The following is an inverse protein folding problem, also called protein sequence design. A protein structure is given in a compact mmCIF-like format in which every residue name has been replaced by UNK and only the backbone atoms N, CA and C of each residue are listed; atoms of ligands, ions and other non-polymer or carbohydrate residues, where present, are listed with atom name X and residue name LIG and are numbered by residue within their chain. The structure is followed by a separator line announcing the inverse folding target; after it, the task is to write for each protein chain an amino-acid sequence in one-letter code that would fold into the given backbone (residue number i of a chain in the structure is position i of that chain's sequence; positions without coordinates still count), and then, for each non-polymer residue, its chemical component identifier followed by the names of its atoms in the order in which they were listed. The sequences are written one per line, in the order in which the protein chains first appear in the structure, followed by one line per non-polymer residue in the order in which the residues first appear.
data_IF_518541262000
#
_entry.id   IF_518541262000
#
_cell.length_a   1.000
_cell.length_b   1.000
_cell.length_c   1.000
_cell.angle_alpha   90.00
_cell.angle_beta   90.00
_cell.angle_gamma   90.00
#
_symmetry.space_group_name_H-M   'P 1'
#
loop_
_entity.id
_entity.type
_entity.pdbx_description
1 polymer ?
#
# COMPACT_ATOMS: atom_id res chain seq x y z
N UNK A 1 4.17 8.17 117.81
CA UNK A 1 5.46 8.68 118.27
C UNK A 1 6.10 7.23 117.65
N UNK A 2 7.60 7.49 116.56
CA UNK A 2 8.53 6.85 116.30
C UNK A 2 8.57 5.36 115.69
N UNK A 3 9.16 5.00 114.60
CA UNK A 3 10.57 5.37 114.18
C UNK A 3 10.61 4.36 113.32
N UNK A 4 11.86 4.79 112.89
CA UNK A 4 11.97 4.18 111.00
C UNK A 4 13.13 3.01 111.34
N UNK A 5 13.48 2.39 110.10
CA UNK A 5 14.46 1.68 109.50
C UNK A 5 14.97 0.51 109.41
N UNK A 6 14.51 -0.61 108.32
CA UNK A 6 15.30 -0.41 107.68
C UNK A 6 17.11 -1.20 107.76
N UNK A 7 16.65 -2.71 107.46
CA UNK A 7 17.68 -3.64 106.66
C UNK A 7 18.16 -4.94 106.87
N UNK A 8 17.83 -5.96 105.70
CA UNK A 8 18.21 -7.85 106.24
C UNK A 8 18.54 -8.06 104.69
N UNK A 9 19.92 -8.13 104.21
CA UNK A 9 20.76 -8.46 102.91
C UNK A 9 19.62 -10.09 102.72
N UNK A 10 19.92 -9.90 101.31
CA UNK A 10 19.80 -10.90 100.28
C UNK A 10 21.06 -11.32 99.82
N UNK A 11 21.61 -12.08 99.31
CA UNK A 11 23.39 -12.46 98.98
C UNK A 11 23.31 -12.65 97.44
N UNK A 12 24.36 -12.09 96.89
CA UNK A 12 25.22 -11.94 95.87
C UNK A 12 25.49 -12.93 95.63
N UNK A 13 25.52 -13.54 93.99
CA UNK A 13 26.55 -14.14 93.32
C UNK A 13 25.25 -14.76 92.32
N UNK A 14 26.11 -15.07 90.80
CA UNK A 14 27.32 -14.02 90.09
C UNK A 14 26.89 -14.18 89.08
N UNK A 15 27.56 -13.43 88.11
CA UNK A 15 27.43 -13.48 86.76
C UNK A 15 27.76 -14.32 86.33
N UNK A 16 27.58 -15.18 85.03
CA UNK A 16 28.22 -16.13 84.27
C UNK A 16 27.41 -15.94 82.88
N UNK A 17 28.22 -15.56 81.66
CA UNK A 17 27.91 -15.05 80.65
C UNK A 17 27.71 -16.47 79.83
N UNK A 18 27.00 -17.08 79.20
CA UNK A 18 26.97 -18.42 78.58
C UNK A 18 25.60 -17.98 77.50
N UNK A 19 25.97 -18.15 76.24
CA UNK A 19 25.16 -18.11 74.90
C UNK A 19 24.09 -18.07 74.64
N UNK A 20 23.24 -16.98 74.22
CA UNK A 20 21.89 -17.07 73.76
C UNK A 20 22.38 -17.95 72.20
N UNK A 21 21.39 -18.98 72.05
CA UNK A 21 21.26 -19.49 70.71
C UNK A 21 20.57 -18.66 69.60
N UNK A 22 21.43 -18.39 68.61
CA UNK A 22 20.75 -17.38 67.62
C UNK A 22 20.07 -18.52 66.78
N UNK A 23 19.07 -18.46 66.76
CA UNK A 23 18.02 -18.77 66.22
C UNK A 23 17.60 -18.66 64.94
N UNK A 24 18.44 -19.20 64.03
CA UNK A 24 18.80 -19.03 62.41
C UNK A 24 17.41 -19.78 61.39
N UNK A 25 16.56 -19.16 61.94
CA UNK A 25 14.90 -19.98 61.53
C UNK A 25 14.41 -18.65 60.93
N UNK A 26 14.74 -18.17 60.16
CA UNK A 26 14.57 -16.54 59.43
C UNK A 26 14.68 -16.17 58.46
N UNK A 27 15.47 -16.70 58.03
CA UNK A 27 16.33 -15.44 56.39
C UNK A 27 16.33 -16.96 55.45
N UNK A 28 16.27 -18.02 55.40
CA UNK A 28 16.02 -18.92 54.61
C UNK A 28 14.79 -19.04 53.85
N UNK A 29 13.80 -18.89 54.61
CA UNK A 29 12.53 -18.90 54.24
C UNK A 29 11.85 -17.68 53.25
N UNK A 30 12.21 -16.31 53.42
CA UNK A 30 12.21 -15.65 51.94
C UNK A 30 13.10 -15.54 51.03
N UNK A 31 13.97 -16.17 51.19
CA UNK A 31 14.79 -16.25 49.93
C UNK A 31 14.45 -17.32 49.34
N UNK A 32 13.67 -18.56 49.73
CA UNK A 32 13.07 -19.62 48.77
C UNK A 32 11.59 -19.05 47.98
N UNK A 33 10.86 -18.58 48.87
CA UNK A 33 9.62 -17.86 48.30
C UNK A 33 9.99 -16.93 46.79
N UNK A 34 10.75 -16.25 46.99
CA UNK A 34 11.09 -15.41 45.85
C UNK A 34 11.44 -15.94 44.32
N UNK A 35 11.46 -17.15 44.16
CA UNK A 35 12.86 -17.54 43.12
C UNK A 35 11.07 -18.99 42.65
N UNK A 36 10.20 -18.93 43.35
CA UNK A 36 8.64 -19.64 42.32
C UNK A 36 8.61 -18.90 40.89
N UNK A 37 9.04 -19.54 39.66
CA UNK A 37 8.24 -18.64 38.77
C UNK A 37 6.90 -18.49 38.65
N UNK A 38 6.16 -17.85 38.95
CA UNK A 38 4.86 -17.91 39.00
C UNK A 38 4.46 -17.91 37.61
N UNK A 39 3.62 -19.29 37.08
CA UNK A 39 3.33 -19.32 35.99
C UNK A 39 2.30 -18.47 35.22
N UNK A 40 2.42 -17.42 34.59
CA UNK A 40 1.99 -16.11 33.53
C UNK A 40 1.20 -16.77 32.94
N UNK A 41 -0.63 -16.81 33.00
CA UNK A 41 -1.27 -17.07 31.44
C UNK A 41 -0.99 -16.22 31.01
N UNK A 42 -0.72 -16.61 29.62
CA UNK A 42 -0.86 -15.84 28.18
C UNK A 42 -2.25 -15.14 28.03
N UNK A 43 -2.65 -13.79 27.92
CA UNK A 43 -3.33 -13.49 27.73
C UNK A 43 -4.23 -13.05 26.24
N UNK A 44 -4.86 -14.16 25.97
CA UNK A 44 -5.44 -14.42 24.67
C UNK A 44 -5.59 -13.44 23.80
N UNK A 45 -6.41 -12.44 24.59
CA UNK A 45 -6.32 -11.05 23.62
C UNK A 45 -5.48 -10.11 23.29
N UNK A 46 -4.98 -10.07 24.21
CA UNK A 46 -3.42 -9.22 23.84
C UNK A 46 -2.71 -10.08 22.52
N UNK A 47 -2.66 -11.33 22.34
CA UNK A 47 -1.79 -12.11 21.34
C UNK A 47 -2.73 -11.77 20.29
N UNK A 48 -4.21 -11.51 20.11
CA UNK A 48 -5.25 -11.22 18.71
C UNK A 48 -4.66 -9.29 18.43
N UNK A 49 -4.33 -8.65 19.78
CA UNK A 49 -4.27 -7.79 19.21
C UNK A 49 -3.10 -6.89 18.60
N UNK A 50 -2.05 -7.63 19.09
CA UNK A 50 -0.74 -7.42 18.40
C UNK A 50 -0.42 -8.22 17.08
N UNK A 51 -1.35 -8.48 16.49
CA UNK A 51 -2.11 -9.85 15.55
C UNK A 51 -3.01 -8.53 14.00
N UNK A 52 -4.09 -8.43 14.69
CA UNK A 52 -5.11 -7.73 14.50
C UNK A 52 -4.62 -5.77 13.93
N UNK A 53 -4.03 -5.60 15.06
CA UNK A 53 -3.90 -4.00 15.25
C UNK A 53 -3.20 -3.55 13.98
N UNK A 54 -1.67 -3.96 13.62
CA UNK A 54 -0.79 -3.56 12.74
C UNK A 54 -1.45 -4.22 11.63
N UNK A 55 -2.12 -5.26 11.51
CA UNK A 55 -2.77 -5.84 9.99
C UNK A 55 -4.30 -4.68 9.32
N UNK A 56 -5.05 -4.43 11.07
CA UNK A 56 -6.05 -3.49 10.52
C UNK A 56 -5.25 -2.07 10.26
N UNK A 57 -4.21 -1.68 10.64
CA UNK A 57 -3.72 -0.24 10.02
C UNK A 57 -3.48 -0.33 8.61
N UNK A 58 -2.46 -1.56 8.12
CA UNK A 58 -2.26 -1.85 6.99
C UNK A 58 -2.69 -1.90 6.24
N UNK A 59 -4.19 -2.88 6.09
CA UNK A 59 -5.44 -2.62 4.84
C UNK A 59 -6.22 -1.36 5.02
N UNK A 60 -6.54 -0.14 6.14
CA UNK A 60 -6.78 0.70 6.33
C UNK A 60 -6.16 1.15 5.60
N UNK A 61 -4.77 1.73 5.89
CA UNK A 61 -3.60 2.46 4.89
C UNK A 61 -3.92 2.21 3.18
N UNK A 62 -3.55 0.72 3.36
CA UNK A 62 -3.57 0.43 2.08
C UNK A 62 -4.46 0.54 1.27
N UNK A 63 -5.62 0.83 1.44
CA UNK A 63 -7.07 0.90 0.65
C UNK A 63 -7.16 2.53 0.72
N UNK A 64 -7.47 3.18 2.03
CA UNK A 64 -7.63 4.84 1.49
C UNK A 64 -6.23 4.94 0.30
N UNK A 65 -5.24 4.91 0.09
CA UNK A 65 -4.11 4.80 -0.95
C UNK A 65 -4.33 4.60 -2.17
N UNK A 66 -5.13 3.19 -2.44
CA UNK A 66 -5.39 2.57 -3.56
C UNK A 66 -6.80 2.78 -4.44
N UNK A 67 -7.89 3.08 -3.56
CA UNK A 67 -8.90 2.84 -4.16
C UNK A 67 -9.41 4.70 -4.19
N UNK A 68 -10.89 4.35 -4.30
CA UNK A 68 -11.45 5.98 -5.00
C UNK A 68 -11.85 7.35 -3.76
N UNK A 69 -11.31 7.06 -2.59
CA UNK A 69 -11.14 7.73 -1.73
C UNK A 69 -9.82 8.81 -1.95
N UNK A 70 -8.75 8.04 -2.50
CA UNK A 70 -7.77 8.52 -2.94
C UNK A 70 -7.60 9.95 -4.02
N UNK A 71 -8.69 8.74 -4.84
CA UNK A 71 -9.22 9.55 -6.28
C UNK A 71 -9.76 11.12 -5.88
N UNK A 72 -11.16 11.01 -5.44
CA UNK A 72 -12.14 11.85 -5.12
C UNK A 72 -12.08 12.91 -4.42
N UNK A 73 -10.94 12.63 -3.46
CA UNK A 73 -10.75 13.49 -1.87
C UNK A 73 -9.41 13.29 -1.70
N UNK A 74 -8.48 13.59 -2.10
CA UNK A 74 -6.68 13.62 -1.75
C UNK A 74 -6.80 13.75 -0.82
N UNK A 75 -7.10 14.97 -0.16
CA UNK A 75 -7.08 15.74 1.42
C UNK A 75 -7.50 14.79 2.34
N UNK A 76 -8.49 14.35 2.52
CA UNK A 76 -9.21 13.73 3.58
C UNK A 76 -8.51 12.27 3.50
N UNK A 77 -8.46 11.92 2.13
CA UNK A 77 -6.82 10.48 2.39
C UNK A 77 -5.56 10.61 2.92
N UNK A 78 -5.12 11.86 2.94
CA UNK A 78 -4.21 12.14 3.67
C UNK A 78 -4.54 12.22 5.21
N UNK A 79 -5.50 13.16 5.48
CA UNK A 79 -5.62 13.13 7.33
C UNK A 79 -6.00 11.92 7.84
N UNK A 80 -6.56 10.97 6.65
CA UNK A 80 -6.62 9.67 7.81
C UNK A 80 -5.44 8.98 7.86
N UNK A 81 -4.45 9.01 6.56
CA UNK A 81 -3.73 8.24 6.87
C UNK A 81 -2.33 8.76 7.84
N UNK A 82 -2.70 10.02 8.19
CA UNK A 82 -2.41 10.46 9.54
C UNK A 82 -2.33 10.37 10.62
N UNK A 83 -4.14 10.24 10.75
CA UNK A 83 -4.33 9.69 11.73
C UNK A 83 -4.36 8.74 11.91
N UNK A 84 -3.97 7.57 11.73
CA UNK A 84 -3.65 5.95 11.41
C UNK A 84 -2.09 6.13 11.83
N UNK A 85 -1.04 7.13 11.66
CA UNK A 85 0.29 7.01 12.36
C UNK A 85 0.00 7.31 13.78
N UNK A 86 -0.68 8.63 14.13
CA UNK A 86 -1.04 8.50 15.15
C UNK A 86 -1.35 7.66 16.41
N UNK A 87 -2.07 6.67 16.27
CA UNK A 87 -2.52 5.45 16.52
C UNK A 87 -1.04 4.62 17.34
N UNK A 88 0.05 4.39 16.16
CA UNK A 88 1.21 4.24 16.43
C UNK A 88 2.03 4.89 17.26
N UNK A 89 2.11 6.25 17.68
CA UNK A 89 2.62 7.15 18.53
C UNK A 89 2.11 7.14 19.61
N UNK A 90 0.71 6.57 19.50
CA UNK A 90 0.04 6.53 21.16
C UNK A 90 0.40 5.35 21.69
N UNK A 91 0.75 3.93 21.18
CA UNK A 91 1.25 2.88 21.28
C UNK A 91 2.94 3.10 22.42
N UNK A 92 3.16 4.78 21.38
CA UNK A 92 4.97 4.61 21.92
C UNK A 92 4.84 5.66 23.23
N UNK A 93 3.68 6.33 23.06
CA UNK A 93 3.41 6.99 24.46
C UNK A 93 2.85 6.63 25.60
N UNK A 94 2.31 5.44 25.19
CA UNK A 94 1.77 4.54 26.04
C UNK A 94 2.52 3.42 26.91
N UNK A 95 3.67 3.32 25.78
CA UNK A 95 5.17 2.38 26.34
C UNK A 95 5.95 3.13 27.32
N UNK A 96 5.94 4.80 26.48
CA UNK A 96 7.12 5.59 27.64
C UNK A 96 6.64 6.00 28.86
N UNK A 97 5.34 6.24 28.94
CA UNK A 97 4.69 6.93 30.59
C UNK A 97 4.28 5.40 31.57
N UNK A 98 4.45 4.19 30.64
CA UNK A 98 4.50 2.81 32.12
C UNK A 98 5.35 2.62 32.24
N UNK A 99 7.19 2.62 31.62
CA UNK A 99 8.19 2.88 32.13
C UNK A 99 8.31 3.71 32.70
N UNK A 100 8.24 4.98 33.07
CA UNK A 100 8.19 5.82 34.42
C UNK A 100 7.80 5.54 35.57
N UNK A 101 6.92 4.44 35.41
CA UNK A 101 5.76 4.65 36.76
C UNK A 101 6.76 2.78 37.14
N UNK A 102 7.26 2.49 36.70
CA UNK A 102 7.78 0.70 36.73
C UNK A 102 8.91 0.76 38.14
N UNK A 103 8.01 0.42 39.82
CA UNK A 103 9.23 -0.50 40.44
C UNK A 103 9.61 -1.51 39.38
N UNK A 104 11.09 -2.36 40.16
CA UNK A 104 11.61 -3.27 38.96
C UNK A 104 11.13 -4.49 38.58
N UNK A 105 10.34 -4.77 39.26
CA UNK A 105 9.70 -6.24 39.14
C UNK A 105 8.48 -5.97 38.14
N UNK A 106 7.69 -5.45 37.43
CA UNK A 106 6.83 -5.37 35.96
C UNK A 106 7.38 -5.85 34.78
N UNK A 107 8.74 -5.61 34.38
CA UNK A 107 9.97 -4.81 33.16
C UNK A 107 9.23 -5.84 32.07
N UNK A 108 8.47 -7.02 32.59
CA UNK A 108 8.46 -7.96 31.03
C UNK A 108 6.87 -7.38 30.39
N UNK A 109 6.02 -6.97 31.36
CA UNK A 109 4.78 -6.30 30.69
C UNK A 109 4.93 -5.44 29.69
N UNK A 110 6.16 -4.72 30.11
CA UNK A 110 6.39 -3.27 28.88
C UNK A 110 6.60 -3.55 27.47
N UNK A 111 7.24 -4.79 27.23
CA UNK A 111 7.97 -5.05 25.97
C UNK A 111 6.79 -5.29 24.88
N UNK A 112 5.44 -5.85 25.21
CA UNK A 112 4.33 -5.83 23.78
C UNK A 112 3.83 -4.46 23.46
N UNK A 113 3.74 -3.68 24.25
CA UNK A 113 3.30 -2.34 23.53
C UNK A 113 4.50 -1.90 22.70
N UNK A 114 5.74 -1.63 22.91
CA UNK A 114 6.88 -1.49 22.16
C UNK A 114 6.61 -2.27 20.97
N UNK A 115 6.65 -3.71 20.82
CA UNK A 115 6.61 -4.37 19.70
C UNK A 115 5.11 -3.95 19.22
N UNK A 116 4.01 -3.18 19.55
CA UNK A 116 2.77 -3.03 18.60
C UNK A 116 3.11 -2.03 18.28
N UNK A 117 3.65 -0.74 18.72
CA UNK A 117 4.24 0.48 18.21
C UNK A 117 5.43 0.28 16.63
N UNK A 118 6.02 -0.29 17.13
CA UNK A 118 6.56 -0.92 16.36
C UNK A 118 6.08 -1.45 14.86
N UNK A 119 5.22 -2.41 15.02
CA UNK A 119 4.61 -3.31 14.43
C UNK A 119 3.78 -2.53 13.64
N UNK A 120 2.86 -1.62 14.09
CA UNK A 120 2.12 -0.72 13.78
C UNK A 120 2.62 0.42 12.93
N UNK A 121 3.61 0.91 12.96
CA UNK A 121 4.25 1.72 11.94
C UNK A 121 5.11 1.16 11.04
N UNK A 122 5.65 0.12 10.83
CA UNK A 122 6.04 -0.64 9.82
C UNK A 122 4.58 -1.07 8.83
N UNK A 123 3.47 -0.95 9.71
CA UNK A 123 2.20 -1.77 8.94
C UNK A 123 1.70 -0.56 8.07
N UNK A 124 2.09 0.71 8.92
CA UNK A 124 1.43 2.37 8.16
C UNK A 124 2.68 2.03 6.95
N UNK A 125 3.72 2.19 7.04
CA UNK A 125 4.88 2.09 6.06
C UNK A 125 4.73 1.50 4.75
N UNK A 126 4.52 0.33 5.36
CA UNK A 126 4.51 -0.87 4.03
C UNK A 126 2.98 -0.52 3.51
N UNK A 127 1.91 -0.23 4.02
CA UNK A 127 0.60 0.09 3.51
C UNK A 127 0.28 1.47 2.71
N UNK A 128 1.50 2.65 3.43
CA UNK A 128 1.86 3.72 2.64
C UNK A 128 2.34 3.66 1.38
N UNK A 129 3.46 2.93 1.44
CA UNK A 129 4.62 2.45 -0.20
C UNK A 129 3.46 1.66 -1.26
N UNK A 130 2.91 0.59 -0.40
CA UNK A 130 2.28 -0.66 -1.47
C UNK A 130 0.80 0.22 -1.90
N UNK A 131 0.45 0.92 -1.08
CA UNK A 131 -0.74 2.01 -1.65
C UNK A 131 -0.82 2.65 -2.63
N UNK A 132 0.39 3.59 -2.68
CA UNK A 132 1.03 4.15 -3.78
C UNK A 132 1.62 3.78 -4.86
N UNK A 133 1.99 2.71 -4.79
CA UNK A 133 2.53 1.83 -6.04
C UNK A 133 1.26 1.34 -6.64
N UNK A 134 0.55 0.70 -6.03
CA UNK A 134 -1.09 0.27 -6.53
C UNK A 134 -2.17 1.20 -6.77
N UNK A 135 -2.05 2.26 -6.65
CA UNK A 135 -2.57 3.84 -6.81
C UNK A 135 -2.39 3.81 -8.41
N UNK A 136 -0.89 3.94 -9.32
CA UNK A 136 -0.84 3.91 -10.52
C UNK A 136 -1.77 3.04 -11.89
N UNK A 137 -2.32 1.68 -11.38
CA UNK A 137 -2.53 0.90 -11.86
C UNK A 137 -4.75 1.87 -11.59
N UNK A 138 -5.10 1.53 -10.56
CA UNK A 138 -6.06 2.29 -10.16
C UNK A 138 -6.73 3.76 -10.53
N UNK A 139 -5.76 4.18 -10.63
CA UNK A 139 -5.55 5.92 -11.22
C UNK A 139 -6.01 5.79 -12.37
N UNK A 140 -5.90 4.95 -13.90
CA UNK A 140 -5.77 4.66 -15.38
C UNK A 140 -7.15 3.98 -15.11
N UNK A 141 -7.83 3.16 -14.18
CA UNK A 141 -9.17 2.92 -14.24
C UNK A 141 -10.29 4.05 -14.22
N UNK A 142 -9.91 4.80 -13.30
CA UNK A 142 -10.31 5.81 -12.88
C UNK A 142 -10.46 7.22 -13.83
N UNK A 143 -9.64 7.87 -14.03
CA UNK A 143 -9.67 8.11 -15.73
C UNK A 143 -10.20 8.18 -16.88
N UNK A 144 -10.44 6.46 -16.69
CA UNK A 144 -11.27 6.38 -18.19
C UNK A 144 -12.35 5.80 -17.89
N UNK A 145 -12.66 5.16 -17.03
CA UNK A 145 -14.14 5.25 -16.42
C UNK A 145 -15.20 6.33 -16.03
N UNK A 146 -14.26 7.09 -15.32
CA UNK A 146 -15.19 8.91 -15.13
C UNK A 146 -15.71 9.26 -16.07
N UNK A 147 -14.58 8.96 -17.32
CA UNK A 147 -15.21 9.01 -18.86
C UNK A 147 -16.35 8.76 -19.35
N UNK A 148 -16.84 9.11 -20.44
CA UNK A 148 -18.33 8.62 -21.26
C UNK A 148 -17.90 7.71 -21.92
N UNK A 149 -18.78 6.82 -22.58
CA UNK A 149 -18.66 5.59 -23.91
C UNK A 149 -19.33 6.60 -25.34
N UNK A 150 -18.68 7.18 -26.55
CA UNK A 150 -19.23 6.92 -27.56
C UNK A 150 -19.18 6.02 -28.51
N UNK A 151 -20.52 5.25 -29.20
CA UNK A 151 -20.85 4.49 -30.03
C UNK A 151 -20.99 5.08 -31.71
N UNK A 152 -20.80 4.35 -32.77
CA UNK A 152 -21.16 4.73 -33.80
C UNK A 152 -20.35 5.93 -34.65
N UNK A 153 -19.29 6.43 -33.90
CA UNK A 153 -18.83 7.70 -33.97
C UNK A 153 -17.91 7.34 -35.33
N UNK A 154 -18.43 8.41 -36.51
CA UNK A 154 -17.72 8.44 -38.14
C UNK A 154 -16.72 9.52 -37.93
N UNK A 155 -15.12 8.95 -38.49
CA UNK A 155 -14.23 9.46 -38.42
C UNK A 155 -14.35 11.14 -39.07
N UNK A 156 -15.34 11.25 -40.23
CA UNK A 156 -15.43 12.30 -41.10
C UNK A 156 -16.35 13.24 -40.68
N UNK A 157 -17.19 12.83 -39.71
CA UNK A 157 -18.26 13.69 -39.78
C UNK A 157 -18.73 13.99 -38.38
N UNK A 158 -17.65 13.63 -37.43
CA UNK A 158 -17.85 14.06 -35.77
C UNK A 158 -16.59 14.57 -35.58
N UNK A 159 -16.29 15.48 -35.45
CA UNK A 159 -14.82 16.24 -35.26
C UNK A 159 -14.89 16.07 -33.64
N UNK A 160 -13.31 15.92 -33.08
CA UNK A 160 -13.01 15.76 -32.08
C UNK A 160 -13.18 15.81 -30.56
N UNK A 161 -13.90 17.44 -30.73
CA UNK A 161 -14.05 18.45 -29.68
C UNK A 161 -15.53 17.83 -28.96
N UNK A 162 -15.93 16.64 -30.24
CA UNK A 162 -17.38 16.23 -29.61
C UNK A 162 -17.53 15.20 -28.28
N UNK A 163 -16.61 14.76 -28.65
CA UNK A 163 -16.14 13.58 -27.68
C UNK A 163 -14.94 13.40 -26.88
N UNK A 164 -15.19 15.33 -26.33
CA UNK A 164 -13.60 14.82 -25.44
C UNK A 164 -13.75 14.49 -23.79
N UNK A 165 -15.01 14.06 -23.80
CA UNK A 165 -15.44 13.54 -22.46
C UNK A 165 -15.28 11.84 -22.65
N UNK A 166 -15.41 11.24 -23.91
CA UNK A 166 -14.94 9.89 -23.76
C UNK A 166 -13.98 9.09 -23.85
N UNK A 167 -13.65 8.16 -23.32
CA UNK A 167 -12.48 7.24 -23.16
C UNK A 167 -12.68 6.15 -24.19
N UNK A 168 -13.59 5.65 -24.36
CA UNK A 168 -13.84 4.50 -24.92
C UNK A 168 -14.86 5.00 -26.20
N UNK A 169 -14.41 4.87 -27.33
CA UNK A 169 -14.54 5.38 -28.45
C UNK A 169 -15.30 3.88 -29.30
N UNK A 170 -16.52 3.36 -29.82
CA UNK A 170 -16.44 2.94 -31.03
C UNK A 170 -16.88 3.25 -32.39
N UNK A 171 -15.99 3.19 -33.19
CA UNK A 171 -16.30 3.48 -34.70
C UNK A 171 -17.43 3.13 -35.35
N UNK A 172 -17.39 3.52 -36.65
CA UNK A 172 -18.51 3.14 -37.66
C UNK A 172 -17.52 1.75 -37.97
N UNK A 173 -18.26 0.34 -38.03
CA UNK A 173 -17.56 -0.79 -39.43
C UNK A 173 -16.58 -0.29 -39.99
N UNK A 174 -15.47 -0.80 -40.39
CA UNK A 174 -14.73 -0.78 -41.26
C UNK A 174 -13.92 0.29 -41.46
N UNK A 175 -14.05 1.15 -40.34
CA UNK A 175 -12.63 2.24 -39.58
C UNK A 175 -11.58 1.56 -39.23
N UNK A 176 -10.72 1.99 -39.75
CA UNK A 176 -9.12 1.47 -39.85
C UNK A 176 -8.28 2.53 -39.28
N UNK A 177 -7.27 2.21 -39.02
CA UNK A 177 -5.64 2.67 -39.18
C UNK A 177 -5.37 2.99 -40.55
N UNK A 178 -5.00 4.40 -41.06
CA UNK A 178 -4.36 4.85 -42.19
C UNK A 178 -2.71 4.17 -41.85
N UNK A 179 -2.05 3.44 -42.43
CA UNK A 179 -1.01 3.05 -41.98
C UNK A 179 0.11 3.68 -42.89
N UNK A 180 0.13 4.39 -44.27
CA UNK A 180 0.56 4.77 -45.08
C UNK A 180 0.84 6.65 -44.17
N UNK A 181 -0.14 6.84 -43.39
CA UNK A 181 0.13 8.41 -42.94
C UNK A 181 0.63 7.94 -41.21
N UNK A 182 1.45 6.93 -41.28
CA UNK A 182 2.07 6.59 -39.71
C UNK A 182 3.64 6.78 -39.63
N UNK A 183 3.82 8.12 -38.89
CA UNK A 183 5.17 8.59 -38.50
C UNK A 183 5.45 8.05 -36.98
N UNK A 184 6.85 8.07 -36.60
CA UNK A 184 7.45 8.10 -35.12
C UNK A 184 7.71 9.69 -34.78
N UNK A 185 8.10 10.02 -33.59
CA UNK A 185 8.80 11.11 -33.43
C UNK A 185 10.11 10.49 -32.19
N UNK A 186 11.42 10.05 -32.16
CA UNK A 186 12.27 10.01 -31.19
C UNK A 186 12.72 10.84 -30.68
N UNK A 187 11.83 10.39 -29.14
CA UNK A 187 12.55 10.77 -27.74
C UNK A 187 13.30 9.78 -26.45
N UNK A 188 14.36 8.98 -26.49
CA UNK A 188 14.29 8.10 -26.09
C UNK A 188 14.28 6.61 -26.30
N UNK A 189 12.73 6.90 -26.75
CA UNK A 189 11.62 6.07 -27.60
C UNK A 189 11.20 6.63 -28.45
N UNK A 190 10.35 5.96 -29.50
CA UNK A 190 9.54 5.80 -30.64
C UNK A 190 8.03 6.51 -30.37
N UNK A 191 7.91 7.26 -30.48
CA UNK A 191 6.47 7.73 -30.42
C UNK A 191 5.44 8.05 -31.93
N UNK A 192 4.73 6.57 -31.53
CA UNK A 192 4.27 6.42 -32.72
C UNK A 192 2.77 7.25 -32.90
N UNK A 193 1.98 7.60 -34.10
CA UNK A 193 1.25 8.16 -34.48
C UNK A 193 0.65 7.90 -36.17
N UNK A 194 -0.64 7.50 -35.95
CA UNK A 194 -1.09 7.26 -37.43
C UNK A 194 -2.39 7.11 -37.28
N UNK A 195 -3.56 8.08 -38.07
CA UNK A 195 -4.76 8.61 -38.22
C UNK A 195 -5.78 7.55 -38.09
N UNK A 196 -6.76 7.89 -37.36
CA UNK A 196 -7.87 6.71 -37.79
C UNK A 196 -8.85 7.08 -39.18
N UNK A 197 -9.49 6.54 -39.90
CA UNK A 197 -9.91 6.99 -40.94
C UNK A 197 -11.28 5.63 -41.31
N UNK A 198 -12.49 6.73 -41.78
CA UNK A 198 -13.54 5.78 -42.22
C UNK A 198 -13.24 4.54 -43.06
N UNK A 199 -13.32 3.15 -43.27
CA UNK A 199 -13.37 2.29 -44.38
C UNK A 199 -13.29 2.22 -45.40
N UNK A 200 -15.16 3.47 -45.79
CA UNK A 200 -15.35 3.62 -46.99
C UNK A 200 -15.50 4.47 -47.67
N UNK A 201 -14.17 5.17 -47.69
CA UNK A 201 -13.87 6.54 -48.42
C UNK A 201 -14.41 6.90 -49.95
N UNK A 202 -15.61 6.82 -50.53
CA UNK A 202 -15.77 6.78 -52.00
C UNK A 202 -15.61 8.42 -52.20
N UNK A 203 -14.61 9.15 -51.64
CA UNK A 203 -14.97 10.46 -51.35
C UNK A 203 -12.70 11.23 -51.69
N UNK A 204 -12.53 12.47 -51.87
CA UNK A 204 -11.24 12.59 -51.89
C UNK A 204 -10.55 12.51 -50.41
N UNK A 205 -9.54 11.76 -50.35
CA UNK A 205 -9.01 12.14 -48.89
C UNK A 205 -9.31 13.09 -48.06
N UNK A 206 -9.04 12.56 -46.64
CA UNK A 206 -9.57 13.95 -45.76
C UNK A 206 -8.16 14.46 -45.69
N UNK A 207 -7.91 16.05 -45.62
CA UNK A 207 -6.92 16.41 -45.46
C UNK A 207 -6.40 16.65 -43.76
N UNK A 208 -7.43 16.95 -43.08
CA UNK A 208 -8.00 17.13 -41.53
C UNK A 208 -8.23 15.87 -40.96
N UNK A 209 -7.85 15.57 -40.01
CA UNK A 209 -8.08 14.29 -39.15
C UNK A 209 -7.78 14.53 -37.49
N UNK A 210 -8.77 14.58 -36.57
CA UNK A 210 -9.49 14.35 -35.55
C UNK A 210 -8.99 13.57 -34.30
N UNK A 211 -8.95 12.37 -34.86
CA UNK A 211 -8.47 10.80 -34.42
C UNK A 211 -7.04 10.08 -34.59
N UNK A 212 -6.37 9.86 -33.98
CA UNK A 212 -4.89 9.16 -33.76
C UNK A 212 -4.85 7.99 -33.10
N UNK A 213 -4.31 7.51 -33.87
CA UNK A 213 -3.68 5.52 -33.10
C UNK A 213 -2.18 6.23 -32.14
N UNK A 214 -1.96 6.02 -31.39
CA UNK A 214 -1.09 5.91 -30.72
C UNK A 214 0.07 4.43 -29.77
N UNK A 215 1.13 4.74 -29.71
CA UNK A 215 1.97 3.92 -29.32
C UNK A 215 3.35 4.14 -29.16
N UNK A 216 4.43 3.05 -28.32
CA UNK A 216 5.15 3.50 -28.38
C UNK A 216 6.49 2.49 -29.11
N UNK A 217 7.23 2.80 -29.72
CA UNK A 217 8.25 1.51 -30.01
C UNK A 217 7.42 0.36 -31.09
N UNK A 218 6.37 1.23 -32.18
CA UNK A 218 5.41 0.07 -32.47
C UNK A 218 5.45 0.55 -33.92
N UNK A 219 5.88 1.46 -34.47
CA UNK A 219 5.60 1.93 -35.86
C UNK A 219 7.47 2.02 -36.31
N UNK A 220 7.23 2.15 -38.10
CA UNK A 220 8.29 2.89 -38.86
C UNK A 220 8.39 4.17 -38.61
N UNK A 221 9.28 4.81 -38.34
CA UNK A 221 9.69 6.53 -37.99
C UNK A 221 9.58 6.94 -39.09
N UNK A 222 9.89 6.75 -40.28
CA UNK A 222 10.05 7.45 -41.39
C UNK A 222 9.34 6.44 -42.62
N UNK A 223 8.69 7.11 -43.65
CA UNK A 223 8.98 6.18 -44.84
C UNK A 223 10.01 5.27 -45.38
N UNK A 224 9.57 4.31 -46.10
CA UNK A 224 7.97 3.32 -45.92
C UNK A 224 7.33 3.24 -44.91
N UNK A 225 6.11 4.27 -44.15
CA UNK A 225 5.18 3.97 -43.02
C UNK A 225 4.61 2.70 -43.22
N UNK A 226 4.57 1.61 -41.24
CA UNK A 226 4.07 1.03 -41.15
C UNK A 226 3.63 1.03 -39.87
N UNK A 227 2.61 0.43 -38.92
CA UNK A 227 2.03 0.94 -37.86
C UNK A 227 1.57 -0.57 -37.22
N UNK A 228 1.81 -1.17 -35.75
CA UNK A 228 1.71 -2.38 -35.59
C UNK A 228 1.30 -2.08 -33.74
N UNK A 229 1.11 -0.75 -33.71
CA UNK A 229 0.91 -0.81 -32.49
C UNK A 229 -0.66 -1.49 -31.43
N UNK A 230 -0.51 -2.22 -30.82
CA UNK A 230 -1.60 -3.22 -30.61
C UNK A 230 -1.67 -4.24 -31.14
N UNK A 231 -2.05 -5.71 -30.39
CA UNK A 231 -2.84 -6.66 -31.40
C UNK A 231 -3.38 -6.73 -32.15
N UNK A 232 -4.67 -5.95 -32.10
CA UNK A 232 -5.85 -6.09 -33.17
C UNK A 232 -5.76 -5.03 -34.28
N UNK A 233 -4.88 -4.37 -34.70
CA UNK A 233 -4.36 -3.38 -35.41
C UNK A 233 -4.49 -4.22 -36.80
N UNK A 234 -4.52 -5.46 -37.18
CA UNK A 234 -4.87 -6.16 -38.20
C UNK A 234 -6.21 -7.27 -38.00
N UNK A 235 -6.66 -6.62 -36.95
CA UNK A 235 -7.95 -7.66 -37.33
C UNK A 235 -9.14 -6.49 -37.49
N UNK A 236 -9.74 -7.16 -38.74
CA UNK A 236 -10.58 -6.10 -39.47
C UNK A 236 -12.24 -6.16 -38.59
N UNK A 237 -12.45 -6.74 -37.64
CA UNK A 237 -13.19 -6.75 -36.86
C UNK A 237 -12.47 -6.18 -35.14
N UNK A 238 -11.64 -4.74 -35.73
CA UNK A 238 -11.20 -4.18 -34.99
C UNK A 238 -11.49 -2.72 -34.96
N UNK A 239 -12.35 -1.95 -34.56
CA UNK A 239 -13.37 -0.62 -34.60
C UNK A 239 -13.34 0.24 -33.21
N UNK A 240 -12.53 -0.15 -32.40
CA UNK A 240 -12.64 0.43 -31.47
C UNK A 240 -11.51 0.61 -30.46
N UNK A 241 -11.43 2.11 -29.68
CA UNK A 241 -10.44 2.43 -28.89
C UNK A 241 -10.64 3.33 -27.92
N UNK A 242 -9.30 3.24 -27.37
CA UNK A 242 -9.37 3.27 -25.91
C UNK A 242 -8.47 4.96 -25.72
N UNK A 243 -8.88 5.62 -25.20
CA UNK A 243 -8.04 7.01 -25.18
C UNK A 243 -6.97 6.72 -24.41
N UNK A 244 -5.42 7.18 -24.79
CA UNK A 244 -4.56 6.88 -24.29
C UNK A 244 -4.23 7.64 -22.75
N UNK A 245 -4.08 6.77 -21.83
CA UNK A 245 -4.28 7.37 -20.39
C UNK A 245 -2.71 8.22 -19.97
N UNK A 246 -1.26 8.10 -20.20
CA UNK A 246 -0.04 8.23 -20.21
C UNK A 246 -0.30 10.16 -21.22
N UNK A 247 1.08 10.50 -20.76
CA UNK A 247 1.57 12.04 -21.41
C UNK A 247 1.39 11.74 -22.78
N UNK A 248 0.98 12.60 -23.23
CA UNK A 248 0.67 12.70 -24.56
C UNK A 248 1.85 14.30 -25.61
N UNK A 249 2.56 14.33 -24.55
CA UNK A 249 3.23 15.67 -25.04
C UNK A 249 4.17 15.22 -26.70
N UNK A 250 4.68 13.84 -26.44
CA UNK A 250 5.65 13.52 -27.30
C UNK A 250 4.50 12.78 -28.29
N UNK A 251 3.39 12.62 -28.30
CA UNK A 251 2.35 12.69 -29.53
C UNK A 251 2.38 13.36 -30.11
N UNK A 252 2.12 14.69 -29.37
CA UNK A 252 2.22 16.08 -30.45
C UNK A 252 3.10 16.33 -31.09
N UNK A 253 4.22 16.12 -30.79
CA UNK A 253 5.81 16.19 -31.51
C UNK A 253 5.61 15.49 -33.42
N UNK A 254 4.81 14.47 -32.41
CA UNK A 254 4.67 13.21 -34.00
C UNK A 254 3.93 13.69 -34.80
N UNK A 255 2.79 14.36 -34.18
CA UNK A 255 1.98 14.85 -35.32
C UNK A 255 2.23 16.47 -35.53
N UNK A 256 2.64 17.11 -35.16
CA UNK A 256 3.96 17.97 -36.16
C UNK A 256 4.26 17.90 -36.87
N UNK A 257 5.41 16.59 -37.14
CA UNK A 257 6.11 15.98 -37.82
C UNK A 257 5.45 15.48 -39.74
N UNK A 258 4.23 14.91 -38.39
CA UNK A 258 2.80 14.39 -39.61
C UNK A 258 2.46 15.56 -40.42
N UNK A 259 2.30 16.31 -39.78
CA UNK A 259 1.52 17.85 -40.83
C UNK A 259 2.54 18.39 -41.70
N UNK A 260 3.70 18.08 -41.39
CA UNK A 260 5.22 18.41 -42.56
C UNK A 260 5.25 17.60 -43.42
N UNK A 261 5.39 16.68 -43.56
CA UNK A 261 5.52 15.26 -44.42
C UNK A 261 4.67 14.96 -44.91
N UNK A 262 3.67 15.11 -44.92
CA UNK A 262 2.39 14.49 -45.34
C UNK A 262 1.59 15.37 -45.88
N UNK A 263 1.38 16.73 -45.56
CA UNK A 263 0.44 18.16 -45.61
C UNK A 263 -0.38 17.81 -45.18
N UNK A 264 -1.03 17.16 -43.80
CA UNK A 264 -2.19 16.47 -43.50
C UNK A 264 -2.62 17.62 -42.14
N UNK A 265 -3.86 18.01 -41.40
CA UNK A 265 -4.31 19.04 -40.59
C UNK A 265 -4.58 18.16 -39.25
N UNK A 266 -4.09 18.34 -37.91
CA UNK A 266 -4.80 17.64 -36.84
C UNK A 266 -5.88 19.10 -36.37
N UNK A 267 -6.79 19.01 -36.62
CA UNK A 267 -7.78 19.65 -36.23
C UNK A 267 -8.64 19.15 -34.52
N UNK A 268 -8.18 19.35 -33.67
CA UNK A 268 -8.12 18.82 -31.89
C UNK A 268 -7.75 17.40 -32.16
N UNK A 269 -6.40 16.88 -31.97
CA UNK A 269 -5.85 16.02 -32.41
C UNK A 269 -6.31 15.17 -30.45
N UNK A 270 -7.09 13.59 -30.90
CA UNK A 270 -7.28 13.18 -29.28
C UNK A 270 -6.47 11.55 -29.98
N UNK A 271 -5.74 10.92 -28.87
CA UNK A 271 -4.96 10.19 -29.07
C UNK A 271 -5.43 8.91 -28.59
N UNK A 272 -5.74 7.75 -28.67
CA UNK A 272 -6.17 6.59 -28.52
C UNK A 272 -5.44 5.55 -28.73
N UNK A 273 -5.57 4.03 -27.88
CA UNK A 273 -4.97 2.76 -27.95
C UNK A 273 -5.95 2.21 -29.04
N UNK A 274 -5.66 1.75 -30.05
CA UNK A 274 -6.59 0.88 -31.31
C UNK A 274 -6.61 -0.37 -30.25
N UNK A 275 -7.44 -0.81 -30.27
CA UNK A 275 -8.14 -1.97 -29.52
C UNK A 275 -9.57 -2.92 -30.17
N UNK A 276 -10.02 -4.15 -29.88
CA UNK A 276 -11.11 -4.27 -30.36
C UNK A 276 -12.23 -4.45 -29.13
N UNK A 277 -11.72 -4.61 -27.56
CA UNK A 277 -12.75 -4.39 -26.81
C UNK A 277 -11.84 -3.32 -25.76
N UNK A 278 -12.24 -2.23 -26.08
CA UNK A 278 -12.39 -1.26 -24.67
C UNK A 278 -12.38 -1.79 -23.28
N UNK A 279 -13.84 -2.00 -22.90
CA UNK A 279 -13.81 -2.13 -21.86
C UNK A 279 -13.58 -3.52 -21.24
N UNK A 280 -12.80 -4.35 -21.81
CA UNK A 280 -12.04 -5.49 -21.51
C UNK A 280 -10.70 -5.24 -20.85
N UNK A 281 -10.04 -4.21 -21.67
CA UNK A 281 -8.87 -3.32 -21.46
C UNK A 281 -8.94 -2.14 -20.40
N UNK A 282 -10.43 -1.12 -20.15
CA UNK A 282 -10.66 -0.63 -19.03
C UNK A 282 -10.23 -1.96 -17.96
N UNK A 283 -11.59 -2.59 -17.75
CA UNK A 283 -11.65 -3.77 -16.60
C UNK A 283 -10.23 -4.13 -16.06
N UNK A 284 -9.30 -4.50 -16.53
CA UNK A 284 -7.96 -5.15 -16.79
C UNK A 284 -7.52 -4.76 -15.39
N UNK A 285 -7.05 -3.10 -15.82
CA UNK A 285 -7.03 -2.05 -15.30
C UNK A 285 -7.43 -2.62 -13.44
N UNK A 286 -8.63 -2.47 -12.90
CA UNK A 286 -9.12 -2.86 -12.19
C UNK A 286 -9.08 -3.77 -11.78
N UNK A 287 -8.78 -5.32 -12.31
CA UNK A 287 -8.77 -6.12 -11.93
C UNK A 287 -7.39 -6.76 -11.53
N UNK A 288 -6.31 -5.73 -12.09
CA UNK A 288 -5.04 -6.06 -11.75
C UNK A 288 -4.50 -4.89 -10.42
N UNK A 289 -5.58 -3.71 -9.71
CA UNK A 289 -5.41 -3.00 -8.56
C UNK A 289 -6.32 -4.40 -7.87
N UNK A 290 -6.77 -4.33 -7.96
CA UNK A 290 -8.16 -5.03 -7.14
C UNK A 290 -7.42 -6.83 -6.70
N UNK A 291 -6.47 -7.25 -7.72
CA UNK A 291 -5.76 -8.25 -7.28
C UNK A 291 -4.53 -8.07 -6.41
N UNK A 292 -3.77 -7.33 -6.80
CA UNK A 292 -2.74 -6.52 -5.84
C UNK A 292 -3.10 -6.45 -4.38
N UNK A 293 -4.26 -5.67 -4.38
CA UNK A 293 -4.48 -5.54 -2.75
C UNK A 293 -4.75 -6.33 -2.36
N UNK A 294 -5.60 -7.60 -2.70
CA UNK A 294 -5.85 -9.02 -2.21
C UNK A 294 -4.97 -9.81 -2.26
N UNK A 295 -3.65 -9.63 -2.70
CA UNK A 295 -2.30 -10.23 -2.29
C UNK A 295 -1.78 -10.00 -1.80
N UNK A 296 -1.42 -8.80 -1.35
CA UNK A 296 -0.65 -8.17 -0.24
C UNK A 296 -1.46 -8.19 1.08
N UNK A 297 -2.57 -8.00 1.14
CA UNK A 297 -3.39 -8.25 2.11
C UNK A 297 -3.23 -9.58 2.77
N UNK A 298 -2.79 -10.43 2.19
CA UNK A 298 -2.56 -11.79 2.53
C UNK A 298 -1.31 -12.32 2.94
N UNK A 299 -0.53 -12.24 2.11
CA UNK A 299 1.05 -11.52 2.20
C UNK A 299 1.55 -11.07 3.35
N UNK A 300 1.05 -9.84 3.86
CA UNK A 300 1.63 -8.94 4.73
C UNK A 300 0.51 -10.15 6.20
N UNK A 301 -0.28 -10.36 6.40
CA UNK A 301 -1.08 -11.17 7.49
C UNK A 301 -0.06 -12.24 7.60
N UNK A 302 0.41 -12.92 6.69
CA UNK A 302 0.90 -14.35 7.28
C UNK A 302 2.59 -13.32 7.76
N UNK A 303 3.02 -12.56 6.90
CA UNK A 303 4.12 -12.23 7.28
C UNK A 303 4.28 -11.42 8.94
N UNK A 304 3.23 -11.11 9.41
CA UNK A 304 3.03 -10.45 10.72
C UNK A 304 2.28 -12.06 11.59
N UNK A 305 1.98 -12.50 11.50
CA UNK A 305 2.13 -13.91 11.88
C UNK A 305 3.35 -15.03 12.17
N UNK A 306 4.30 -14.69 11.15
CA UNK A 306 5.49 -15.74 11.37
C UNK A 306 6.72 -14.84 12.18
N UNK A 307 6.20 -13.40 11.79
CA UNK A 307 7.43 -12.50 13.02
C UNK A 307 7.11 -12.53 14.15
N UNK A 308 5.47 -12.41 14.27
CA UNK A 308 5.23 -12.56 15.97
C UNK A 308 5.62 -13.62 16.76
N UNK A 309 5.06 -14.89 15.93
CA UNK A 309 5.15 -16.32 15.93
C UNK A 309 7.25 -16.40 16.18
N UNK A 310 7.53 -15.99 15.77
CA UNK A 310 9.23 -16.08 16.18
C UNK A 310 9.76 -15.25 16.82
N UNK A 311 9.10 -14.31 17.37
CA UNK A 311 9.72 -13.42 18.73
C UNK A 311 8.93 -14.12 20.23
N UNK A 312 7.86 -14.67 19.44
CA UNK A 312 7.09 -15.16 20.84
C UNK A 312 7.54 -16.30 21.23
N UNK A 313 8.16 -17.38 19.99
CA UNK A 313 9.00 -18.79 20.43
C UNK A 313 10.32 -18.53 20.95
N UNK A 314 11.14 -17.12 20.16
CA UNK A 314 12.31 -17.20 21.09
C UNK A 314 12.22 -16.55 22.30
N UNK A 315 11.10 -15.79 23.25
CA UNK A 315 10.99 -15.60 24.01
C UNK A 315 10.72 -16.66 24.87
N UNK A 316 9.99 -17.96 24.42
CA UNK A 316 9.23 -18.83 24.80
C UNK A 316 11.10 -19.76 25.36
N UNK A 317 11.49 -20.07 24.49
CA UNK A 317 12.44 -20.76 24.23
C UNK A 317 13.43 -20.03 25.28
N UNK A 318 13.83 -18.83 25.56
CA UNK A 318 14.57 -18.49 26.46
C UNK A 318 14.29 -17.85 27.59
N UNK A 319 13.07 -18.35 28.43
CA UNK A 319 12.12 -18.32 29.65
C UNK A 319 12.44 -19.99 29.94
N UNK A 320 12.27 -20.58 28.80
CA UNK A 320 12.62 -22.09 29.23
C UNK A 320 13.93 -22.41 30.05
N UNK A 321 14.74 -22.03 28.76
CA UNK A 321 16.33 -22.18 29.18
C UNK A 321 16.97 -21.76 30.55
N UNK A 322 15.96 -20.70 31.05
CA UNK A 322 16.56 -19.65 32.08
C UNK A 322 15.78 -20.35 33.55
N UNK A 323 14.55 -20.94 33.22
CA UNK A 323 13.95 -21.74 34.18
C UNK A 323 14.47 -22.94 34.42
N UNK A 324 15.29 -23.76 33.55
CA UNK A 324 15.90 -24.84 33.61
C UNK A 324 17.25 -25.02 34.65
N UNK A 325 18.17 -23.52 34.63
CA UNK A 325 19.39 -23.70 35.24
C UNK A 325 19.10 -23.10 36.57
N UNK A 326 17.61 -23.27 37.52
CA UNK A 326 17.81 -23.20 38.88
C UNK A 326 18.38 -24.76 39.42
N UNK A 327 19.32 -24.51 40.02
CA UNK A 327 19.89 -25.72 40.92
C UNK A 327 18.84 -26.78 41.51
#
# INVERSE_FOLDING_TARGET
MESRSLYGAAPHGGIEYGGAPLRADGVEDELGTLLVPKRKRLNGLALLECILVPWGIFVGVFWLLSFSMRYDHVEATWCLVLFALSISFGFLAKWYWHRSDADYVSSELHSWFLYLAIASFVAWLAGAVLGNSNFGSMRKYYDLSSMGLSREVDPRDVSGNRILDSSRVYFLPGSRIQQDLAIGYKDFSVYCVAPIVAGNATGAPATSFSYWAVGVDCCTPMPPSAFWCGSDVFDPKAHAALRYPGDSTNFRHAIEMAEAEYGIKASSPLFFSWLKDPEGETRSYLAAGVHAFHVWIWAYLIFQVVVFGGIAAFYWRNYVAIAGRTP
#
